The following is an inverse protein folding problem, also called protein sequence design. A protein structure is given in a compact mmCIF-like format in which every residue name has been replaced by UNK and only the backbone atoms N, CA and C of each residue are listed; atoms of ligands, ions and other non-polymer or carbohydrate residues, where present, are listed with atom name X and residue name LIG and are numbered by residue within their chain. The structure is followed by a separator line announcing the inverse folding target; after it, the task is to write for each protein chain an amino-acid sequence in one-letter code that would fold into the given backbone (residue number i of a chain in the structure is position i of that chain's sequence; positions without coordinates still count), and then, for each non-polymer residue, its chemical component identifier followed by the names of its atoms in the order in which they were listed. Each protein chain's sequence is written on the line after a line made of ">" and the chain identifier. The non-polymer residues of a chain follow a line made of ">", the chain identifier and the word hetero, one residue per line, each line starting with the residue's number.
data_IF_364400099252
#
_entry.id   IF_364400099252
#
_cell.length_a   1.000
_cell.length_b   1.000
_cell.length_c   1.000
_cell.angle_alpha   90.00
_cell.angle_beta   90.00
_cell.angle_gamma   90.00
#
_symmetry.space_group_name_H-M   'P 1'
#
loop_
_entity.id
_entity.type
_entity.pdbx_description
1 polymer ?
#
# COMPACT_ATOMS: atom_id res chain seq x y z
N UNK A 1 10.57 -39.63 -17.60
CA UNK A 1 11.42 -38.45 -18.27
C UNK A 1 10.59 -37.65 -16.95
N UNK A 2 11.70 -37.11 -15.85
CA UNK A 2 11.65 -36.98 -14.25
C UNK A 2 10.98 -35.06 -14.66
N UNK A 3 10.02 -34.74 -14.57
CA UNK A 3 9.41 -33.09 -14.30
C UNK A 3 11.25 -32.19 -13.49
N UNK A 4 11.59 -31.49 -14.13
CA UNK A 4 12.15 -31.04 -13.30
C UNK A 4 11.85 -29.70 -13.16
N UNK A 5 10.79 -29.63 -11.77
CA UNK A 5 10.48 -28.20 -11.18
C UNK A 5 11.73 -27.25 -10.64
N UNK A 6 11.01 -26.68 -10.89
CA UNK A 6 12.06 -25.45 -10.42
C UNK A 6 11.92 -25.20 -9.13
N UNK A 7 13.34 -25.50 -8.22
CA UNK A 7 13.22 -25.80 -7.03
C UNK A 7 12.97 -23.84 -6.68
N UNK A 8 12.10 -23.47 -5.91
CA UNK A 8 11.81 -21.86 -5.75
C UNK A 8 12.77 -21.84 -4.62
N UNK A 9 13.53 -20.94 -4.78
CA UNK A 9 14.64 -20.15 -3.78
C UNK A 9 13.80 -19.56 -2.32
N UNK A 10 14.02 -20.29 -1.00
CA UNK A 10 12.86 -19.65 -0.63
C UNK A 10 12.10 -18.58 -0.67
N UNK A 11 10.95 -17.90 -0.81
CA UNK A 11 10.74 -16.49 -1.13
C UNK A 11 11.29 -15.61 -0.39
N UNK A 12 11.66 -15.45 1.19
CA UNK A 12 12.33 -14.55 2.23
C UNK A 12 13.89 -14.69 1.80
N UNK A 13 14.23 -15.95 1.16
CA UNK A 13 15.85 -15.72 1.17
C UNK A 13 16.23 -14.36 -0.13
N UNK A 14 15.62 -14.47 -1.36
CA UNK A 14 15.42 -14.06 -2.65
C UNK A 14 15.20 -12.74 -2.03
N UNK A 15 14.02 -12.30 -1.45
CA UNK A 15 13.26 -11.27 -0.89
C UNK A 15 14.32 -10.46 -0.38
N UNK A 16 15.33 -10.88 0.96
CA UNK A 16 16.33 -10.65 2.03
C UNK A 16 17.49 -9.93 1.23
N UNK A 17 17.94 -10.85 -0.32
CA UNK A 17 18.62 -10.40 -0.98
C UNK A 17 18.24 -9.32 -2.01
N UNK A 18 17.35 -9.11 -2.42
CA UNK A 18 16.77 -7.82 -3.24
C UNK A 18 16.57 -6.76 -2.59
N UNK A 19 16.63 -7.08 -0.96
CA UNK A 19 16.12 -6.03 0.27
C UNK A 19 17.75 -5.75 0.25
N UNK A 20 18.91 -5.89 0.27
CA UNK A 20 20.22 -5.37 0.00
C UNK A 20 20.48 -4.86 -0.66
N UNK A 21 20.36 -5.47 -2.23
CA UNK A 21 20.83 -4.91 -3.53
C UNK A 21 20.06 -3.64 -3.36
N UNK A 22 18.69 -3.53 -3.33
CA UNK A 22 18.25 -2.56 -3.24
C UNK A 22 18.37 -1.14 -2.66
N UNK A 23 19.00 -1.74 -1.45
CA UNK A 23 19.45 -0.32 -0.39
C UNK A 23 20.92 0.24 -1.15
N UNK A 24 21.45 -0.45 -1.91
CA UNK A 24 22.82 0.46 -2.56
C UNK A 24 22.05 1.22 -4.29
N UNK A 25 21.41 0.80 -4.85
CA UNK A 25 20.70 1.36 -5.71
C UNK A 25 19.51 2.77 -5.92
N UNK A 26 18.81 2.42 -4.47
CA UNK A 26 17.86 3.02 -4.68
C UNK A 26 17.97 4.93 -4.40
N UNK A 27 17.56 5.60 -4.67
CA UNK A 27 18.03 7.02 -3.95
C UNK A 27 17.17 7.13 -2.88
N UNK A 28 17.33 7.91 -1.77
CA UNK A 28 16.37 7.74 -0.54
C UNK A 28 15.09 8.82 -1.00
N UNK A 29 14.12 8.48 -0.32
CA UNK A 29 12.67 8.78 -0.51
C UNK A 29 12.80 10.22 -0.01
N UNK A 30 12.35 11.38 -0.31
CA UNK A 30 12.04 12.75 0.31
C UNK A 30 10.91 12.86 1.18
N UNK A 31 11.38 12.69 1.89
CA UNK A 31 9.94 12.39 3.72
C UNK A 31 9.62 13.86 3.57
N UNK A 32 10.13 14.74 3.08
CA UNK A 32 10.08 16.58 3.50
C UNK A 32 8.61 16.17 2.80
N UNK A 33 8.92 16.19 1.03
CA UNK A 33 7.71 16.17 0.35
C UNK A 33 6.60 15.34 1.10
N UNK A 34 6.85 14.10 1.25
CA UNK A 34 5.59 13.45 2.06
C UNK A 34 4.81 14.08 2.80
N UNK A 35 5.79 14.94 3.67
CA UNK A 35 5.34 15.84 4.94
C UNK A 35 4.52 17.15 4.49
N UNK A 36 4.63 17.05 3.56
CA UNK A 36 3.92 18.81 2.67
C UNK A 36 2.41 17.77 2.04
N UNK A 37 2.89 16.90 1.64
CA UNK A 37 1.39 16.27 0.96
C UNK A 37 0.75 15.79 1.90
N UNK A 38 1.03 15.01 3.11
CA UNK A 38 0.14 14.71 4.75
C UNK A 38 -0.76 15.78 4.58
N UNK A 39 -0.46 17.21 4.86
CA UNK A 39 -0.98 18.07 5.66
C UNK A 39 -2.73 18.37 4.33
N UNK A 40 -2.24 17.96 2.74
CA UNK A 40 -3.42 18.62 1.80
C UNK A 40 -3.71 16.91 2.82
N UNK A 41 -3.52 15.83 2.62
CA UNK A 41 -4.09 14.53 2.47
C UNK A 41 -5.16 14.35 4.08
N UNK A 42 -4.83 15.20 5.05
CA UNK A 42 -5.23 15.23 6.41
C UNK A 42 -6.68 15.62 6.50
N UNK A 43 -6.53 17.50 5.29
CA UNK A 43 -7.40 18.00 5.25
C UNK A 43 -8.50 17.33 4.54
N UNK A 44 -8.32 16.40 3.45
CA UNK A 44 -9.60 16.06 2.65
C UNK A 44 -10.02 14.86 3.42
N UNK A 45 -9.72 14.36 4.59
CA UNK A 45 -9.57 13.58 5.46
C UNK A 45 -10.51 13.91 6.91
N UNK A 46 -10.78 14.99 6.79
CA UNK A 46 -11.12 15.73 8.28
C UNK A 46 -12.36 14.91 8.92
N UNK A 47 -13.14 14.40 8.18
CA UNK A 47 -14.19 14.28 8.62
C UNK A 47 -14.28 12.95 8.79
N UNK A 48 -13.22 12.03 8.76
CA UNK A 48 -13.41 10.50 9.65
C UNK A 48 -12.38 10.79 10.69
N UNK A 49 -11.71 11.59 11.63
CA UNK A 49 -10.96 12.43 12.46
C UNK A 49 -9.62 11.60 12.13
N UNK A 50 -8.28 12.02 11.02
CA UNK A 50 -7.45 10.84 10.77
C UNK A 50 -6.58 11.05 11.74
N UNK A 51 -5.76 10.11 11.74
CA UNK A 51 -4.47 9.55 12.97
C UNK A 51 -3.63 10.12 12.28
N UNK A 52 -2.54 10.49 12.58
CA UNK A 52 -0.96 9.75 11.83
C UNK A 52 -0.44 9.10 12.89
N UNK A 53 0.04 7.86 12.02
CA UNK A 53 0.85 6.59 13.11
C UNK A 53 2.39 6.97 12.77
N UNK A 54 2.89 6.48 14.03
CA UNK A 54 4.69 5.90 13.09
C UNK A 54 5.11 4.71 13.55
N UNK A 55 5.14 4.12 12.16
CA UNK A 55 5.30 2.69 11.91
C UNK A 55 6.14 2.84 10.88
N UNK A 56 7.48 1.84 11.71
CA UNK A 56 8.06 1.52 10.31
C UNK A 56 9.57 2.98 10.23
N UNK A 57 9.19 3.09 8.56
CA UNK A 57 10.01 4.21 8.36
C UNK A 57 9.36 5.70 8.27
N UNK A 58 9.96 6.53 8.07
CA UNK A 58 9.60 8.12 8.45
C UNK A 58 8.57 8.32 7.80
N UNK A 59 8.21 7.50 6.67
CA UNK A 59 7.27 7.94 5.85
C UNK A 59 5.67 8.62 6.78
N UNK A 60 5.21 9.66 6.28
CA UNK A 60 3.74 9.82 7.19
C UNK A 60 3.05 8.87 6.65
N UNK A 61 2.44 8.07 7.91
CA UNK A 61 0.99 7.19 7.70
C UNK A 61 0.03 7.61 8.73
N UNK A 62 -1.63 7.24 8.13
CA UNK A 62 -2.24 7.99 8.22
C UNK A 62 -3.50 6.88 8.75
N UNK A 63 -3.79 6.31 9.85
CA UNK A 63 -5.08 5.72 10.33
C UNK A 63 -6.39 6.57 10.18
N UNK A 64 -7.14 5.77 9.52
CA UNK A 64 -8.69 6.23 9.01
C UNK A 64 -9.70 5.28 9.72
N UNK A 65 -10.61 5.06 10.68
CA UNK A 65 -11.46 4.51 10.71
C UNK A 65 -12.69 4.83 9.57
N UNK A 66 -13.24 3.34 9.47
CA UNK A 66 -14.42 3.64 8.44
C UNK A 66 -15.58 2.65 9.37
N UNK A 67 -16.82 3.01 8.79
CA UNK A 67 -17.89 1.60 9.42
C UNK A 67 -17.33 0.48 9.34
N UNK A 68 -16.87 -0.16 8.59
CA UNK A 68 -16.39 -1.65 8.14
C UNK A 68 -15.46 -2.01 8.42
N UNK A 69 -14.25 -0.58 7.62
CA UNK A 69 -12.64 -1.47 7.62
C UNK A 69 -12.14 -0.16 8.30
N UNK A 70 -11.11 -0.54 8.20
CA UNK A 70 -9.24 0.37 8.95
C UNK A 70 -8.79 0.81 8.10
N UNK A 71 -8.68 1.75 7.55
CA UNK A 71 -7.32 2.57 6.18
C UNK A 71 -6.16 2.57 6.29
N UNK A 72 -5.05 2.33 6.41
CA UNK A 72 -3.96 2.86 6.62
C UNK A 72 -3.23 3.57 4.94
N UNK A 73 -3.24 4.62 5.07
CA UNK A 73 -2.85 5.36 3.94
C UNK A 73 -1.10 5.62 4.33
N UNK A 74 -0.67 5.44 2.92
CA UNK A 74 1.12 5.42 3.21
C UNK A 74 1.13 6.72 2.53
N UNK A 75 1.74 7.73 2.90
CA UNK A 75 1.85 8.92 1.93
C UNK A 75 2.96 9.11 1.63
N UNK A 76 3.55 9.15 0.21
CA UNK A 76 4.96 8.66 -0.54
C UNK A 76 4.66 9.79 -1.56
N UNK A 77 6.09 10.81 -1.68
CA UNK A 77 6.47 12.10 -2.67
C UNK A 77 5.72 12.35 -3.75
N UNK A 78 5.11 13.46 -4.11
CA UNK A 78 4.81 13.54 -5.76
C UNK A 78 5.81 12.96 -6.27
N UNK A 79 4.92 12.48 -7.39
CA UNK A 79 5.45 11.41 -8.75
C UNK A 79 6.52 10.48 -8.65
N UNK A 80 6.69 9.90 -6.95
CA UNK A 80 7.30 8.93 -6.42
C UNK A 80 7.39 7.60 -7.72
N UNK A 81 7.73 6.78 -7.84
CA UNK A 81 7.65 5.59 -8.80
C UNK A 81 7.89 4.92 -7.10
N UNK A 82 6.90 3.73 -6.86
CA UNK A 82 7.06 3.02 -5.82
C UNK A 82 7.91 1.90 -6.51
N UNK A 83 9.25 1.33 -5.79
CA UNK A 83 9.64 -0.06 -6.29
C UNK A 83 9.49 -1.18 -4.72
N UNK A 84 9.56 -2.69 -5.39
CA UNK A 84 9.19 -3.64 -4.37
C UNK A 84 9.77 -3.92 -3.35
N UNK A 85 11.08 -3.45 -3.30
CA UNK A 85 11.76 -2.66 -2.31
C UNK A 85 11.42 -2.40 -1.18
N UNK A 86 10.93 -1.10 -2.18
CA UNK A 86 10.50 0.38 -1.07
C UNK A 86 8.88 0.27 -0.39
N UNK A 87 7.97 -0.89 -0.89
CA UNK A 87 6.95 -1.24 -0.35
C UNK A 87 7.33 -2.82 0.99
N UNK A 88 8.37 -3.31 0.52
CA UNK A 88 8.66 -4.22 1.39
C UNK A 88 8.96 -3.92 3.06
N UNK A 89 10.23 -2.71 2.22
CA UNK A 89 10.96 -2.14 4.38
C UNK A 89 9.44 -1.77 5.02
N UNK A 90 8.24 -1.33 4.58
CA UNK A 90 7.43 -0.77 5.62
C UNK A 90 6.35 -1.88 5.95
N UNK A 91 6.37 -3.25 4.77
CA UNK A 91 5.35 -4.27 5.17
C UNK A 91 4.80 -4.91 6.06
N UNK A 92 6.00 -5.45 6.75
CA UNK A 92 5.89 -6.12 7.91
C UNK A 92 5.10 -5.45 9.26
N UNK A 93 5.43 -3.90 9.32
CA UNK A 93 4.75 -2.70 10.22
C UNK A 93 3.45 -2.37 9.97
N UNK A 94 3.48 -2.40 8.17
CA UNK A 94 1.86 -2.65 7.94
C UNK A 94 1.30 -3.74 8.07
N UNK A 95 1.42 -4.41 8.31
CA UNK A 95 0.45 -5.97 8.28
C UNK A 95 0.11 -6.38 10.36
N UNK A 96 1.61 -5.80 11.02
CA UNK A 96 1.52 -5.70 12.56
C UNK A 96 0.31 -4.53 12.38
N UNK A 97 0.10 -3.83 12.18
CA UNK A 97 -0.58 -3.05 12.30
C UNK A 97 -2.08 -3.24 11.76
N UNK A 98 -1.91 -4.19 10.52
CA UNK A 98 -3.71 -4.81 10.04
C UNK A 98 -4.11 -5.78 10.93
N UNK A 99 -2.94 -6.73 11.74
CA UNK A 99 -3.62 -7.48 12.46
C UNK A 99 -4.63 -6.81 13.92
N UNK A 100 -3.60 -5.52 14.48
CA UNK A 100 -4.40 -4.71 15.26
C UNK A 100 -5.64 -4.07 14.80
N UNK A 101 -6.20 -3.95 13.82
CA UNK A 101 -7.01 -2.49 13.33
C UNK A 101 -8.36 -2.68 13.72
N UNK A 102 -8.63 -3.94 14.12
CA UNK A 102 -10.18 -4.67 14.36
C UNK A 102 -11.55 -4.80 13.48
N UNK A 103 -10.97 -3.75 12.12
CA UNK A 103 -11.65 -4.18 10.97
C UNK A 103 -11.14 -5.07 10.23
N UNK A 104 -11.65 -4.68 8.85
CA UNK A 104 -11.15 -5.40 7.97
C UNK A 104 -9.45 -4.01 7.34
N UNK A 105 -8.85 -4.84 7.03
CA UNK A 105 -7.64 -3.48 6.80
C UNK A 105 -7.37 -3.50 5.60
N UNK A 106 -7.14 -1.93 5.21
CA UNK A 106 -6.79 -1.69 3.54
C UNK A 106 -6.03 -0.85 3.94
N UNK A 107 -4.57 -1.57 3.02
CA UNK A 107 -3.54 -0.38 2.89
C UNK A 107 -4.02 0.34 1.77
N UNK A 108 -3.54 1.62 1.68
CA UNK A 108 -3.55 2.96 0.71
C UNK A 108 -2.29 3.27 0.57
N UNK A 109 -1.92 3.08 -0.79
CA UNK A 109 -0.55 3.90 -1.40
C UNK A 109 -0.74 5.21 -1.50
N UNK A 110 -0.87 6.19 -1.10
CA UNK A 110 -1.07 7.46 -2.11
C UNK A 110 0.50 8.42 -2.47
N UNK A 111 -0.05 8.56 -3.84
CA UNK A 111 1.24 9.56 -4.39
C UNK A 111 1.16 10.46 -5.73
N UNK A 112 0.60 11.97 -5.34
CA UNK A 112 0.69 12.35 -6.53
C UNK A 112 1.05 12.49 -7.47
N UNK A 113 0.81 12.00 -8.53
CA UNK A 113 1.06 11.70 -10.15
C UNK A 113 2.34 10.16 -9.84
N UNK A 114 2.22 9.53 -8.61
CA UNK A 114 2.84 8.60 -8.81
C UNK A 114 2.62 7.16 -9.73
N UNK A 115 3.59 6.60 -9.77
CA UNK A 115 3.66 5.60 -10.68
C UNK A 115 4.19 4.10 -9.66
N UNK A 116 3.94 3.01 -10.37
CA UNK A 116 4.55 1.54 -9.43
C UNK A 116 5.17 0.97 -10.67
N UNK A 117 6.00 0.26 -10.17
CA UNK A 117 6.77 -0.66 -11.36
C UNK A 117 6.24 -1.70 -10.98
N UNK A 118 6.09 -2.51 -12.15
CA UNK A 118 4.80 -3.83 -12.48
C UNK A 118 5.94 -5.11 -11.01
N UNK A 119 6.81 -4.75 -10.64
CA UNK A 119 7.50 -5.69 -9.61
C UNK A 119 6.48 -5.59 -8.30
N UNK A 120 6.29 -4.16 -7.97
CA UNK A 120 6.08 -3.82 -6.71
C UNK A 120 4.62 -3.98 -7.01
N UNK A 121 3.65 -3.95 -7.94
CA UNK A 121 2.51 -4.33 -8.21
C UNK A 121 2.38 -5.71 -7.69
N UNK A 122 3.05 -7.09 -8.70
CA UNK A 122 2.75 -7.89 -8.30
C UNK A 122 3.33 -8.39 -6.49
N UNK A 123 4.57 -7.66 -6.11
CA UNK A 123 4.66 -7.85 -4.54
C UNK A 123 3.41 -7.49 -3.81
N UNK A 124 2.86 -6.45 -4.16
CA UNK A 124 1.57 -6.14 -3.17
C UNK A 124 0.22 -6.86 -3.83
N UNK A 125 -0.13 -7.57 -4.90
CA UNK A 125 -1.20 -8.42 -4.62
C UNK A 125 -0.60 -9.20 -4.08
N UNK A 126 0.49 -9.85 -3.78
CA UNK A 126 1.24 -11.43 -3.45
C UNK A 126 0.73 -10.81 -1.71
N UNK A 127 0.61 -9.70 -1.06
CA UNK A 127 0.46 -9.24 -0.07
C UNK A 127 -0.73 -9.11 0.10
N UNK A 128 -1.66 -9.09 -0.40
CA UNK A 128 -3.09 -8.96 -0.62
C UNK A 128 -3.55 -10.12 -0.28
N UNK A 129 -3.46 -11.28 -0.97
CA UNK A 129 -3.61 -13.12 -1.28
C UNK A 129 -3.11 -13.30 0.29
N UNK A 130 -2.04 -13.50 0.45
CA UNK A 130 -1.53 -14.29 1.69
C UNK A 130 -1.89 -13.50 2.86
N UNK A 131 -2.26 -12.43 2.93
CA UNK A 131 -2.83 -11.59 4.30
C UNK A 131 -4.12 -11.25 4.79
N UNK A 132 -4.71 -11.32 3.74
CA UNK A 132 -6.41 -11.04 4.06
C UNK A 132 -6.36 -9.53 4.53
N UNK A 133 -5.36 -8.61 3.33
CA UNK A 133 -5.90 -7.09 3.53
C UNK A 133 -6.08 -6.80 2.11
N UNK A 134 -6.66 -5.87 2.08
CA UNK A 134 -7.34 -5.22 0.57
C UNK A 134 -5.93 -4.04 0.70
N UNK A 135 -5.17 -4.03 -0.51
CA UNK A 135 -4.48 -3.02 -1.53
C UNK A 135 -4.71 -2.23 -1.76
N UNK A 136 -4.72 -0.44 -2.32
CA UNK A 136 -4.95 0.30 -2.70
C UNK A 136 -4.09 1.04 -3.50
N UNK A 137 -3.91 2.10 -4.76
CA UNK A 137 -2.94 3.09 -5.27
C UNK A 137 -3.84 3.56 -5.70
N UNK A 138 -3.54 5.13 -5.07
CA UNK A 138 -4.55 6.35 -5.27
C UNK A 138 -3.29 7.37 -5.86
N UNK A 139 -3.31 7.76 -7.05
CA UNK A 139 -2.21 8.39 -7.70
C UNK A 139 -2.75 10.12 -8.17
N UNK A 140 -4.18 10.67 -8.03
CA UNK A 140 -4.66 12.05 -8.04
C UNK A 140 -4.47 12.79 -7.32
N UNK A 141 -5.17 13.90 -6.65
CA UNK A 141 -5.04 14.76 -6.23
C UNK A 141 -5.53 14.22 -4.41
N UNK A 142 -5.66 15.16 -3.45
CA UNK A 142 -5.16 14.53 -2.09
C UNK A 142 -6.96 14.40 -1.79
N UNK A 143 -7.93 14.75 -2.66
CA UNK A 143 -9.16 14.72 -2.13
C UNK A 143 -9.57 13.29 -2.93
N UNK A 144 -9.16 12.81 -3.91
CA UNK A 144 -9.27 11.26 -4.55
C UNK A 144 -8.95 10.08 -3.37
N UNK A 145 -8.15 10.75 -2.43
CA UNK A 145 -8.39 9.32 -1.28
C UNK A 145 -9.28 9.56 -0.51
N UNK A 146 -10.00 11.13 -0.23
CA UNK A 146 -11.06 10.60 0.47
C UNK A 146 -12.26 10.24 -0.22
N UNK A 147 -12.48 10.69 -1.81
CA UNK A 147 -13.42 9.97 -2.55
C UNK A 147 -13.51 8.51 -2.88
N UNK A 148 -12.17 7.68 -2.95
CA UNK A 148 -12.15 6.36 -2.82
C UNK A 148 -12.51 5.46 -1.51
N UNK A 149 -12.35 6.18 -0.30
CA UNK A 149 -12.91 6.12 1.01
C UNK A 149 -14.31 5.75 1.34
N UNK A 150 -14.87 7.12 0.12
CA UNK A 150 -16.36 7.20 0.47
C UNK A 150 -17.06 5.93 -0.20
N UNK A 151 -15.94 5.82 -1.30
CA UNK A 151 -16.65 4.46 -2.30
C UNK A 151 -16.61 3.39 -1.03
N UNK A 152 -15.41 3.22 -0.57
CA UNK A 152 -15.58 1.38 0.43
C UNK A 152 -16.68 2.30 1.27
N UNK A 153 -17.05 3.44 2.06
CA UNK A 153 -17.87 2.80 2.84
C UNK A 153 -19.22 3.06 2.34
N UNK A 154 -19.42 3.30 1.45
CA UNK A 154 -20.79 3.53 0.92
C UNK A 154 -21.20 1.97 0.23
N UNK A 155 -19.87 1.27 -0.97
CA UNK A 155 -20.25 0.18 -0.94
C UNK A 155 -20.19 -0.97 0.16
N UNK A 156 -19.37 -1.09 1.01
CA UNK A 156 -19.51 -2.13 2.19
C UNK A 156 -18.53 -3.27 1.31
N UNK A 157 -18.00 -3.60 0.31
CA UNK A 157 -17.05 -4.33 -0.34
C UNK A 157 -15.78 -3.67 0.08
N UNK A 158 -14.74 -4.69 0.57
CA UNK A 158 -13.74 -4.22 0.74
C UNK A 158 -12.59 -5.09 0.33
N UNK A 159 -13.20 -6.52 -0.21
CA UNK A 159 -12.55 -7.82 -1.23
C UNK A 159 -13.15 -7.43 -2.28
N UNK A 160 -12.61 -7.93 -3.34
CA UNK A 160 -13.26 -7.82 -4.83
C UNK A 160 -13.69 -9.81 -4.32
N UNK A 161 -14.91 -10.25 -4.59
CA UNK A 161 -15.28 -11.61 -4.63
C UNK A 161 -14.30 -12.21 -6.01
N UNK A 162 -13.76 -13.00 -5.52
CA UNK A 162 -12.71 -13.73 -6.06
C UNK A 162 -12.56 -14.97 -7.71
N UNK A 163 -14.24 -14.38 -7.55
CA UNK A 163 -14.94 -14.80 -9.18
C UNK A 163 -15.18 -13.30 -9.94
N UNK A 164 -14.59 -12.38 -9.64
CA UNK A 164 -14.69 -11.03 -11.03
C UNK A 164 -13.59 -10.91 -11.61
N UNK A 165 -13.00 -11.77 -12.72
CA UNK A 165 -12.37 -11.00 -13.40
C UNK A 165 -12.18 -10.20 -14.05
N UNK A 166 -11.78 -8.76 -14.02
CA UNK A 166 -12.29 -7.53 -14.25
C UNK A 166 -11.18 -7.81 -15.82
N UNK A 167 -12.82 -7.72 -16.73
CA UNK A 167 -12.34 -7.76 -18.19
C UNK A 167 -11.62 -6.12 -18.35
N UNK A 168 -10.40 -5.96 -18.56
CA UNK A 168 -10.26 -4.92 -19.30
C UNK A 168 -10.28 -5.42 -21.06
N UNK A 169 -10.83 -4.26 -21.33
CA UNK A 169 -10.96 -3.84 -22.90
C UNK A 169 -10.07 -2.80 -23.38
N UNK A 170 -8.58 -3.21 -24.31
CA UNK A 170 -7.68 -2.76 -24.92
C UNK A 170 -8.38 -2.14 -26.32
#
# INVERSE_FOLDING_TARGET
>A
MAYAGFEVEGAEQVHEELLKLARDIVKPIDVNESRRELEDVLRSLSKWSPRELRLGSELPKVEVRLSKASALIIVLPPRHVLKAVEASKDIGHCLEWAEGAGKYPVLVYYSRRGQMTTTAYLYLGNIMEDNNVGVLFVNGPPSEVAEVLEILESKGEYMPPENEAVEFRF
#
